data_IF_225121622787
#
_entry.id   IF_225121622787
#
_cell.length_a   1.000
_cell.length_b   1.000
_cell.length_c   1.000
_cell.angle_alpha   90.00
_cell.angle_beta   90.00
_cell.angle_gamma   90.00
#
_symmetry.space_group_name_H-M   'P 1'
#
loop_
_entity.id
_entity.type
_entity.pdbx_description
1 polymer ?
#
# COMPACT_ATOMS: atom_id res chain seq x y z
N UNK A 1 7.16 0.67 9.39
CA UNK A 1 8.49 0.86 8.55
C UNK A 1 8.54 2.00 7.78
N UNK A 2 9.57 2.92 7.97
CA UNK A 2 10.22 4.28 6.87
C UNK A 2 10.50 3.70 5.63
N UNK A 3 10.53 4.69 4.37
CA UNK A 3 11.29 4.65 3.61
C UNK A 3 12.55 4.48 3.88
N UNK A 4 13.00 5.39 4.78
CA UNK A 4 14.59 4.78 5.24
C UNK A 4 14.80 3.88 5.62
N UNK A 5 14.14 3.37 6.74
CA UNK A 5 14.22 1.40 6.63
C UNK A 5 14.44 0.75 5.11
N UNK A 6 13.44 0.47 4.85
CA UNK A 6 13.40 -0.12 3.19
C UNK A 6 14.56 0.09 2.71
N UNK A 7 15.48 1.32 2.19
CA UNK A 7 16.22 1.85 1.34
C UNK A 7 17.43 0.80 2.13
N UNK A 8 17.88 1.10 3.49
CA UNK A 8 18.77 0.59 4.19
C UNK A 8 18.99 -0.58 4.35
N UNK A 9 17.33 -1.31 4.76
CA UNK A 9 18.06 -2.54 4.41
C UNK A 9 17.61 -3.34 3.05
N UNK A 10 17.33 -3.03 1.63
CA UNK A 10 17.89 -2.92 0.53
C UNK A 10 18.96 -2.74 0.25
N UNK A 11 20.32 -2.28 0.55
CA UNK A 11 21.46 -1.79 0.49
C UNK A 11 22.26 -2.48 1.08
N UNK A 12 21.72 -2.80 2.33
CA UNK A 12 22.57 -3.94 3.09
C UNK A 12 22.57 -5.75 2.29
N UNK A 13 21.55 -5.73 1.76
CA UNK A 13 20.78 -7.10 1.31
C UNK A 13 21.98 -7.03 -0.31
N UNK A 14 22.26 -5.67 -0.95
CA UNK A 14 22.94 -5.95 -2.00
C UNK A 14 24.19 -5.97 -1.68
N UNK A 15 24.74 -6.01 -0.43
CA UNK A 15 26.32 -5.70 0.14
C UNK A 15 26.78 -4.48 -0.51
N UNK A 16 26.11 -3.70 -0.09
CA UNK A 16 26.25 -1.88 -1.18
C UNK A 16 26.70 -0.89 0.32
N UNK A 17 27.33 0.11 0.73
CA UNK A 17 27.90 0.69 1.31
C UNK A 17 26.46 1.12 2.04
N UNK A 18 25.82 1.84 3.05
CA UNK A 18 24.96 2.36 3.30
C UNK A 18 25.15 3.79 4.21
N UNK A 19 26.16 4.13 3.51
CA UNK A 19 26.76 5.49 3.71
C UNK A 19 25.88 6.45 2.81
N UNK A 20 25.64 7.90 3.50
CA UNK A 20 24.95 9.31 2.81
C UNK A 20 24.94 9.08 1.79
N UNK A 21 26.96 8.95 1.09
CA UNK A 21 26.45 9.30 -0.33
C UNK A 21 26.15 7.60 -1.30
N UNK A 22 26.71 6.65 -1.07
CA UNK A 22 25.97 5.66 -1.42
C UNK A 22 24.51 5.66 -1.20
N UNK A 23 23.42 5.82 -0.77
CA UNK A 23 22.23 6.55 -0.70
C UNK A 23 21.88 6.87 -1.45
N UNK A 24 22.15 8.56 -1.53
CA UNK A 24 22.11 9.41 -2.36
C UNK A 24 22.01 8.73 -3.92
N UNK A 25 22.94 7.80 -4.22
CA UNK A 25 23.21 7.44 -5.50
C UNK A 25 22.06 6.41 -6.43
N UNK A 26 21.63 5.87 -5.35
CA UNK A 26 19.96 4.75 -5.74
C UNK A 26 19.00 5.04 -4.68
N UNK A 27 19.07 6.31 -4.26
CA UNK A 27 17.32 6.75 -3.66
C UNK A 27 16.41 6.60 -4.51
N UNK A 28 17.06 7.09 -5.81
CA UNK A 28 15.46 7.68 -7.04
C UNK A 28 14.94 6.44 -7.43
N UNK A 29 15.78 5.44 -7.82
CA UNK A 29 15.08 3.86 -8.39
C UNK A 29 15.01 3.06 -7.46
N UNK A 30 15.31 3.10 -5.92
CA UNK A 30 15.20 2.16 -4.75
C UNK A 30 13.78 2.62 -4.73
N UNK A 31 13.59 3.77 -4.12
CA UNK A 31 12.68 4.61 -3.38
C UNK A 31 11.31 4.19 -4.97
N UNK A 32 11.26 4.39 -6.25
CA UNK A 32 10.29 3.60 -6.91
C UNK A 32 9.91 2.62 -7.09
N UNK A 33 11.16 0.86 -6.82
CA UNK A 33 10.52 -0.27 -6.61
C UNK A 33 9.94 -0.12 -5.08
N UNK A 34 10.36 0.74 -3.91
CA UNK A 34 9.64 0.26 -2.72
C UNK A 34 8.08 0.94 -3.17
N UNK A 35 7.57 1.99 -3.63
CA UNK A 35 6.58 2.33 -4.09
C UNK A 35 5.85 1.23 -5.06
N UNK A 36 6.33 0.57 -5.98
CA UNK A 36 6.06 -0.37 -6.89
C UNK A 36 5.39 -1.65 -6.31
N UNK A 37 6.35 -2.06 -5.47
CA UNK A 37 6.10 -3.32 -4.40
C UNK A 37 5.43 -3.07 -2.70
N UNK A 38 5.10 -1.46 -2.58
CA UNK A 38 3.93 -1.25 -1.79
C UNK A 38 2.50 -1.28 -2.37
N UNK A 39 2.78 -0.96 -3.79
CA UNK A 39 1.46 -0.72 -4.83
C UNK A 39 0.64 -2.56 -4.53
N UNK A 40 1.42 -2.92 -5.26
CA UNK A 40 0.91 -4.19 -4.99
C UNK A 40 1.17 -5.03 -4.30
N UNK A 41 1.53 -5.24 -3.01
CA UNK A 41 1.23 -5.77 -1.74
C UNK A 41 -0.35 -4.92 -1.14
N UNK A 42 -0.52 -3.50 -1.42
CA UNK A 42 -1.51 -3.70 -1.14
C UNK A 42 -2.51 -3.49 -1.67
N UNK A 43 -2.63 -4.08 -2.86
CA UNK A 43 -3.66 -4.71 -3.82
C UNK A 43 -3.84 -6.09 -3.97
N UNK A 44 -2.94 -7.01 -3.62
CA UNK A 44 -3.48 -8.07 -3.32
C UNK A 44 -3.76 -8.60 -1.63
N UNK A 45 -3.71 -7.33 -1.03
CA UNK A 45 -4.20 -7.50 0.58
C UNK A 45 -5.42 -6.57 0.40
N UNK A 46 -5.69 -6.29 -0.58
CA UNK A 46 -6.81 -5.28 -0.44
C UNK A 46 -7.14 -4.48 0.46
N UNK A 47 -6.02 -3.39 0.96
CA UNK A 47 -6.11 -2.70 1.89
C UNK A 47 -7.82 -1.58 2.22
N UNK A 48 -8.31 -1.54 3.38
CA UNK A 48 -9.20 -1.10 2.92
C UNK A 48 -9.07 0.43 4.35
N UNK A 49 -9.97 1.08 4.32
CA UNK A 49 -10.15 2.45 5.73
C UNK A 49 -11.21 2.35 5.49
N UNK A 50 -11.83 3.01 6.91
CA UNK A 50 -13.00 3.81 6.70
C UNK A 50 -12.69 5.30 7.57
N UNK A 51 -13.29 6.13 6.84
CA UNK A 51 -13.11 7.41 7.51
C UNK A 51 -14.34 8.15 7.38
N UNK A 52 -14.66 9.49 8.13
CA UNK A 52 -15.95 9.75 8.43
C UNK A 52 -15.94 11.26 7.27
N UNK A 53 -16.60 11.30 6.74
CA UNK A 53 -16.89 12.47 5.81
C UNK A 53 -18.57 13.73 5.94
N UNK A 54 -18.46 15.02 6.01
CA UNK A 54 -20.01 15.22 6.41
C UNK A 54 -19.97 15.23 4.29
N UNK A 55 -21.44 15.07 4.24
CA UNK A 55 -21.90 15.14 3.22
C UNK A 55 -22.28 16.83 2.88
N UNK A 56 -22.61 17.38 1.95
CA UNK A 56 -23.07 18.69 1.41
C UNK A 56 -24.39 18.38 0.27
N UNK A 57 -25.85 18.03 0.80
CA UNK A 57 -27.17 18.21 -0.03
C UNK A 57 -26.95 16.65 -0.50
N UNK A 58 -26.19 15.80 0.00
CA UNK A 58 -26.46 14.08 0.13
C UNK A 58 -24.98 13.85 -0.79
N UNK A 59 -24.02 14.74 -0.98
CA UNK A 59 -22.70 14.74 -1.71
C UNK A 59 -21.93 14.62 -1.20
N UNK A 60 -20.70 13.81 -0.96
CA UNK A 60 -19.76 13.40 -1.18
C UNK A 60 -17.97 13.87 -1.94
N UNK A 61 -17.34 14.53 -1.88
CA UNK A 61 -16.14 14.58 -2.87
C UNK A 61 -15.43 13.64 -2.09
N UNK A 62 -14.62 12.58 -2.66
CA UNK A 62 -14.05 11.30 -2.70
C UNK A 62 -12.62 12.00 -2.49
N UNK A 63 -12.21 12.69 -3.16
CA UNK A 63 -10.74 13.28 -3.32
C UNK A 63 -10.35 14.39 -1.94
N UNK A 64 -11.30 14.32 -1.05
CA UNK A 64 -11.08 15.12 0.29
C UNK A 64 -10.74 13.94 1.50
N UNK A 65 -10.70 12.91 0.73
CA UNK A 65 -10.35 11.43 1.49
C UNK A 65 -8.82 11.39 1.38
N UNK A 66 -8.41 11.24 2.94
CA UNK A 66 -7.12 11.10 3.42
C UNK A 66 -6.43 10.51 2.70
N UNK A 67 -6.74 9.27 2.05
CA UNK A 67 -5.89 8.12 0.49
C UNK A 67 -6.94 8.60 -0.38
N UNK A 68 -6.17 8.13 -1.67
CA UNK A 68 -6.91 8.03 -3.06
C UNK A 68 -7.90 6.42 -3.01
N UNK A 69 -9.03 7.38 -3.51
CA UNK A 69 -10.00 6.02 -3.28
C UNK A 69 -9.80 4.89 -4.65
N UNK A 70 -9.73 3.83 -4.04
CA UNK A 70 -9.96 2.83 -5.70
C UNK A 70 -11.45 2.27 -5.63
N UNK A 71 -11.58 1.40 -4.61
CA UNK A 71 -13.45 1.58 -4.73
C UNK A 71 -13.84 1.91 -3.36
N UNK A 72 -15.30 2.18 -3.30
CA UNK A 72 -16.06 2.40 -1.94
C UNK A 72 -16.84 0.60 -1.87
N UNK A 73 -16.38 0.34 -0.97
CA UNK A 73 -16.75 -1.25 -0.26
C UNK A 73 -18.29 -0.52 0.32
N UNK A 74 -19.03 -0.22 1.22
CA UNK A 74 -19.67 0.23 2.01
C UNK A 74 -19.61 1.55 2.76
N UNK A 75 -20.72 2.44 2.73
CA UNK A 75 -21.43 3.56 3.35
C UNK A 75 -21.56 3.13 4.34
N UNK A 76 -21.37 3.57 5.81
CA UNK A 76 -23.01 3.89 6.95
C UNK A 76 -23.45 5.59 7.01
N UNK A 77 -24.80 5.51 6.92
CA UNK A 77 -25.35 6.44 7.82
C UNK A 77 -26.22 6.72 8.75
N UNK A 78 -26.34 7.11 9.97
CA UNK A 78 -27.02 7.21 11.22
C UNK A 78 -27.36 6.04 12.10
N UNK A 79 -25.72 5.08 11.53
CA UNK A 79 -25.54 3.95 12.04
C UNK A 79 -25.93 2.73 10.93
N UNK A 80 -26.99 2.67 10.19
CA UNK A 80 -26.81 2.00 9.23
C UNK A 80 -26.17 1.49 7.45
N UNK A 81 -25.70 0.82 6.99
CA UNK A 81 -25.57 0.56 5.83
C UNK A 81 -26.43 1.14 4.99
N UNK A 82 -26.05 1.96 4.33
CA UNK A 82 -26.73 2.71 3.24
C UNK A 82 -26.75 2.94 1.62
N UNK A 83 -27.58 2.57 0.92
CA UNK A 83 -26.94 2.45 -1.09
C UNK A 83 -26.06 3.97 -1.06
N UNK A 84 -25.01 3.87 -1.95
CA UNK A 84 -24.92 4.83 -2.67
C UNK A 84 -24.39 4.64 -4.34
N UNK A 85 -24.60 5.61 -5.03
CA UNK A 85 -24.14 5.64 -6.22
C UNK A 85 -23.06 6.47 -6.78
N UNK A 86 -22.71 6.35 -8.07
CA UNK A 86 -21.61 7.44 -8.54
C UNK A 86 -22.82 8.25 -8.76
N UNK A 87 -21.45 9.63 -8.31
CA UNK A 87 -22.34 11.21 -9.25
C UNK A 87 -21.72 11.27 -10.42
N UNK A 88 -22.16 13.07 -10.83
CA UNK A 88 -21.60 12.96 -12.11
C UNK A 88 -20.39 13.18 -12.37
N UNK A 89 -19.38 13.52 -11.59
CA UNK A 89 -17.98 13.35 -11.74
C UNK A 89 -17.52 12.16 -10.66
N UNK A 90 -16.13 11.96 -11.60
CA UNK A 90 -15.52 10.48 -11.17
C UNK A 90 -15.14 10.48 -9.74
N UNK A 91 -14.83 11.83 -8.88
CA UNK A 91 -14.78 11.86 -7.55
C UNK A 91 -16.15 12.13 -6.71
N UNK A 92 -17.28 12.20 -7.02
CA UNK A 92 -18.13 12.44 -6.30
C UNK A 92 -19.34 11.17 -6.09
N UNK A 93 -19.73 10.65 -4.91
CA UNK A 93 -20.55 10.00 -4.23
C UNK A 93 -21.75 10.32 -4.04
N UNK A 94 -23.01 9.86 -4.26
CA UNK A 94 -24.35 10.48 -3.95
C UNK A 94 -24.89 9.12 -3.16
N UNK A 95 -24.71 10.23 -2.17
CA UNK A 95 -25.53 9.50 -0.35
C UNK A 95 -26.95 9.31 -0.34
N UNK A 96 -28.09 9.04 0.37
CA UNK A 96 -29.68 8.98 0.33
C UNK A 96 -30.18 9.81 1.32
N UNK A 97 -28.52 10.32 2.26
CA UNK A 97 -28.86 11.70 3.26
C UNK A 97 -28.23 12.25 3.37
N UNK A 98 -28.09 13.70 3.58
CA UNK A 98 -27.74 14.87 4.17
C UNK A 98 -27.06 14.86 5.60
N UNK A 99 -26.25 13.63 6.10
CA UNK A 99 -25.42 13.75 7.39
C UNK A 99 -24.46 12.61 7.16
N UNK A 100 -23.27 13.62 8.32
CA UNK A 100 -22.35 12.51 8.49
C UNK A 100 -22.01 11.12 8.06
N UNK A 101 -21.34 10.32 7.19
CA UNK A 101 -21.31 9.13 6.41
C UNK A 101 -19.90 8.31 7.12
N UNK A 102 -20.33 7.89 7.39
CA UNK A 102 -19.13 6.40 7.45
C UNK A 102 -18.21 5.63 5.99
N UNK A 103 -17.61 5.71 5.25
CA UNK A 103 -17.22 5.47 4.15
C UNK A 103 -16.10 4.74 4.45
N UNK A 104 -16.17 3.28 4.28
CA UNK A 104 -15.20 1.93 4.13
C UNK A 104 -15.12 1.89 2.52
N UNK A 105 -13.36 2.10 2.73
CA UNK A 105 -13.54 2.17 0.96
C UNK A 105 -11.55 1.88 0.78
N UNK A 106 -11.67 0.71 -0.02
CA UNK A 106 -10.16 0.64 -0.90
C UNK A 106 -9.03 1.33 -1.17
N UNK A 107 -8.44 1.82 -0.85
CA UNK A 107 -7.50 2.74 -1.03
C UNK A 107 -5.80 2.33 -2.09
N UNK A 108 -5.37 3.22 -2.45
CA UNK A 108 -3.90 3.27 -3.18
C UNK A 108 -2.80 3.87 -1.78
N UNK A 109 -1.79 3.46 -1.49
CA UNK A 109 -1.06 3.07 -0.37
C UNK A 109 -0.42 4.58 -0.71
N UNK A 110 0.01 5.31 0.12
CA UNK A 110 0.72 6.55 0.07
C UNK A 110 2.15 6.08 -0.71
N UNK A 111 2.10 7.45 -1.43
CA UNK A 111 3.48 7.67 -2.26
C UNK A 111 4.31 8.25 -1.73
N UNK A 112 5.57 7.09 -0.93
CA UNK A 112 6.90 7.40 -0.50
C UNK A 112 8.16 8.21 -1.00
N UNK A 113 8.24 9.01 -0.45
CA UNK A 113 9.09 10.49 -1.21
C UNK A 113 10.25 10.93 0.02
N UNK A 114 9.88 10.92 1.07
CA UNK A 114 10.95 11.24 1.92
C UNK A 114 11.31 10.03 3.03
N UNK A 115 12.52 9.89 3.65
CA UNK A 115 13.02 9.30 4.15
C UNK A 115 12.24 8.84 5.46
N UNK A 116 11.72 9.78 5.77
CA UNK A 116 10.83 9.57 7.24
C UNK A 116 9.10 9.40 6.81
N UNK A 117 8.95 9.23 5.82
CA UNK A 117 7.55 8.55 5.27
C UNK A 117 7.46 7.48 5.97
N UNK A 118 6.32 7.04 6.68
CA UNK A 118 5.85 5.35 6.66
C UNK A 118 5.08 5.03 5.77
N UNK A 119 5.27 3.89 5.28
CA UNK A 119 4.28 2.77 4.36
C UNK A 119 2.99 2.26 4.82
N UNK A 120 1.77 2.34 4.60
CA UNK A 120 0.65 1.89 4.91
C UNK A 120 0.65 0.57 4.81
N UNK A 121 1.60 -0.15 4.81
CA UNK A 121 1.66 -1.59 5.02
C UNK A 121 2.47 -2.18 6.40
N UNK A 122 2.17 -2.57 6.65
CA UNK A 122 2.61 -3.67 8.34
C UNK A 122 3.97 -3.74 8.48
N UNK A 123 4.39 -3.84 9.26
CA UNK A 123 5.80 -3.91 9.66
C UNK A 123 6.14 -5.47 9.63
N UNK A 124 5.91 -5.88 9.44
CA UNK A 124 5.93 -7.30 9.54
C UNK A 124 6.14 -7.74 7.46
N UNK A 125 5.54 -6.63 7.03
CA UNK A 125 5.50 -6.58 5.33
C UNK A 125 7.28 -6.41 4.62
N UNK A 126 8.17 -5.69 5.62
CA UNK A 126 9.19 -5.24 4.89
C UNK A 126 9.79 -6.25 4.35
N UNK A 127 10.16 -7.31 5.30
CA UNK A 127 11.10 -8.35 4.12
C UNK A 127 10.56 -8.18 2.77
N UNK A 128 9.26 -8.47 2.25
CA UNK A 128 8.88 -8.83 1.03
C UNK A 128 8.96 -7.53 0.48
N UNK A 129 8.71 -6.06 0.67
CA UNK A 129 9.36 -5.14 0.06
C UNK A 129 10.79 -5.22 -0.39
N UNK A 130 11.63 -5.23 0.57
CA UNK A 130 13.02 -5.66 0.89
C UNK A 130 13.22 -6.69 -0.44
N UNK A 131 12.97 -7.44 -0.56
CA UNK A 131 12.94 -8.77 -1.57
C UNK A 131 12.55 -8.29 -2.89
N UNK A 132 11.57 -7.82 -3.14
CA UNK A 132 11.24 -6.76 -4.30
C UNK A 132 11.99 -5.90 -4.83
N UNK A 133 12.29 -4.90 -4.16
CA UNK A 133 12.97 -3.48 -4.31
C UNK A 133 15.04 -4.45 -4.57
N UNK A 134 15.55 -5.46 -3.79
CA UNK A 134 16.69 -6.12 -4.37
C UNK A 134 16.58 -6.34 -5.66
N UNK A 135 15.40 -7.81 -5.84
CA UNK A 135 14.59 -7.98 -7.32
C UNK A 135 15.10 -7.30 -7.78
N UNK A 136 14.66 -6.25 -8.10
CA UNK A 136 14.53 -5.23 -9.25
C UNK A 136 15.89 -4.44 -10.08
N UNK A 137 16.67 -4.51 -8.81
CA UNK A 137 18.02 -3.79 -8.77
C UNK A 137 18.65 -4.29 -9.02
N UNK A 138 18.81 -6.20 -8.81
CA UNK A 138 19.82 -6.94 -9.60
C UNK A 138 19.20 -7.58 -10.92
N UNK A 139 18.05 -7.40 -11.10
CA UNK A 139 17.74 -7.63 -12.76
C UNK A 139 17.89 -6.59 -13.94
N UNK A 140 18.17 -5.06 -13.03
CA UNK A 140 18.70 -3.82 -13.48
C UNK A 140 20.29 -3.77 -13.94
N UNK A 141 20.91 -4.73 -13.26
CA UNK A 141 22.08 -5.13 -13.40
C UNK A 141 22.58 -5.78 -14.53
N UNK A 142 24.25 -5.83 -14.82
CA UNK A 142 24.64 -7.11 -15.58
C UNK A 142 24.07 -8.70 -15.61
N UNK A 143 24.17 -9.27 -16.52
CA UNK A 143 23.73 -10.75 -16.91
C UNK A 143 24.37 -11.38 -15.74
N UNK A 144 25.21 -11.08 -15.21
CA UNK A 144 25.53 -12.17 -14.48
C UNK A 144 24.93 -12.08 -13.09
N UNK A 145 24.61 -10.92 -12.67
CA UNK A 145 23.49 -10.48 -11.43
C UNK A 145 21.86 -10.66 -11.65
N UNK A 146 21.61 -10.95 -13.18
CA UNK A 146 20.12 -11.16 -13.38
C UNK A 146 19.96 -12.75 -12.69
N UNK A 147 20.56 -13.97 -12.60
CA UNK A 147 20.03 -15.33 -12.12
C UNK A 147 20.02 -14.78 -10.37
N UNK A 148 20.43 -14.09 -9.96
CA UNK A 148 20.17 -13.80 -8.32
C UNK A 148 19.34 -13.30 -8.08
N UNK A 149 18.61 -11.80 -9.35
CA UNK A 149 17.20 -11.43 -8.74
C UNK A 149 16.49 -11.93 -9.36
N UNK A 150 16.48 -13.10 -9.50
CA UNK A 150 14.84 -14.17 -10.05
C UNK A 150 14.36 -14.73 -8.50
N UNK A 151 15.63 -15.25 -7.77
CA UNK A 151 14.83 -16.00 -6.60
C UNK A 151 14.50 -14.97 -5.20
N UNK A 152 14.60 -13.18 -5.36
CA UNK A 152 14.02 -12.60 -4.70
C UNK A 152 12.24 -12.37 -5.12
N UNK A 153 12.44 -11.42 -6.37
CA UNK A 153 10.90 -11.89 -7.04
C UNK A 153 10.03 -13.03 -6.97
N UNK A 154 10.91 -14.24 -7.21
CA UNK A 154 10.28 -15.42 -6.46
C UNK A 154 9.53 -15.90 -5.31
N UNK A 155 10.31 -14.84 -3.99
CA UNK A 155 9.96 -14.52 -2.57
C UNK A 155 9.00 -13.50 -2.58
N UNK A 156 9.13 -12.79 -2.73
CA UNK A 156 8.15 -11.84 -2.93
C UNK A 156 6.65 -12.32 -3.76
N UNK A 157 6.73 -12.84 -4.52
CA UNK A 157 5.65 -13.39 -5.36
C UNK A 157 5.18 -14.31 -4.64
N UNK A 158 5.67 -15.45 -3.69
CA UNK A 158 5.22 -16.98 -2.83
C UNK A 158 4.79 -16.03 -1.66
N UNK A 159 5.35 -14.83 -1.20
CA UNK A 159 4.59 -14.17 -0.36
C UNK A 159 3.16 -13.36 0.11
N UNK A 160 3.47 -12.74 -1.32
CA UNK A 160 1.78 -12.47 -1.66
C UNK A 160 0.82 -13.15 -2.02
N UNK A 161 1.37 -14.56 -2.78
CA UNK A 161 0.24 -15.52 -2.44
C UNK A 161 -0.38 -15.89 -1.37
N UNK A 162 1.04 -16.16 -0.44
CA UNK A 162 0.33 -16.35 1.23
C UNK A 162 -0.32 -15.90 1.93
N UNK A 163 0.02 -14.39 1.52
CA UNK A 163 -1.26 -13.14 2.23
C UNK A 163 -2.28 -13.23 1.45
N UNK A 164 -2.55 -13.83 0.29
CA UNK A 164 -3.95 -13.45 -0.48
C UNK A 164 -4.90 -14.88 0.03
N UNK A 165 -4.45 -15.40 0.54
CA UNK A 165 -4.94 -17.15 1.25
C UNK A 165 -5.74 -16.44 2.12
N UNK A 166 -4.61 -15.83 3.29
CA UNK A 166 -5.90 -14.81 4.60
C UNK A 166 -6.32 -14.16 4.19
N UNK A 167 -6.95 -13.86 3.21
CA UNK A 167 -7.71 -12.89 3.17
C UNK A 167 -9.19 -13.06 2.52
N UNK A 168 -9.04 -14.54 1.71
CA UNK A 168 -10.11 -15.01 1.11
C UNK A 168 -10.63 -16.78 1.87
N UNK A 169 -9.91 -16.84 3.15
CA UNK A 169 -10.60 -17.87 3.97
C UNK A 169 -11.43 -16.94 4.38
N UNK A 170 -13.04 -17.26 4.45
CA UNK A 170 -14.14 -16.22 5.42
C UNK A 170 -14.12 -16.47 6.70
N UNK A 171 -12.75 -17.75 7.11
CA UNK A 171 -12.76 -17.78 8.34
C UNK A 171 -11.58 -17.34 9.05
N UNK A 172 -10.43 -16.63 8.18
CA UNK A 172 -9.45 -16.26 8.55
C UNK A 172 -8.98 -14.65 8.88
N UNK A 173 -9.10 -14.67 10.39
CA UNK A 173 -8.64 -13.48 10.85
C UNK A 173 -7.30 -12.78 11.75
N UNK A 174 -6.62 -11.72 11.06
CA UNK A 174 -5.48 -11.29 11.78
C UNK A 174 -6.00 -10.41 13.06
N UNK A 175 -5.81 -10.65 14.04
CA UNK A 175 -5.90 -9.71 15.17
C UNK A 175 -5.02 -8.97 15.37
N UNK A 176 -4.34 -7.54 14.61
CA UNK A 176 -3.11 -7.28 14.69
C UNK A 176 -3.22 -5.87 16.07
N UNK A 177 -4.44 -6.08 16.60
CA UNK A 177 -4.35 -5.59 18.44
C UNK A 177 -4.45 -6.82 19.84
N UNK A 178 -2.81 -6.64 19.57
CA UNK A 178 -2.51 -7.48 20.92
C UNK A 178 -1.78 -6.26 21.44
N UNK A 179 -1.94 -5.91 22.85
CA UNK A 179 -1.42 -4.77 24.22
C UNK A 179 -0.02 -5.27 24.18
#
# INVERSE_FOLDING_TARGET
MTLNDILTAALAQLDRGHDAQTLENYRVRLTQYANDAQRELADALGLFRTDKVRTSAGIVDTSLLPRRVKRIERVVQLGRAVPFRCGDRTNTLLLPYDTAAEITYRYEPRTLNDNSDRSDLDDGLLGLVVNYVVGRERLGGDVSTQSGGNIYLAMFEAGKAKLRGYIRDDDSFRIVNRY
#
